data_IF_202012589668
#
_entry.id   IF_202012589668
#
_cell.length_a   1.000
_cell.length_b   1.000
_cell.length_c   1.000
_cell.angle_alpha   90.00
_cell.angle_beta   90.00
_cell.angle_gamma   90.00
#
_symmetry.space_group_name_H-M   'P 1'
#
loop_
_entity.id
_entity.type
_entity.pdbx_description
1 polymer ?
#
# COMPACT_ATOMS: atom_id res chain seq x y z
N UNK A 1 3.32 15.61 -15.77
CA UNK A 1 3.90 14.41 -14.48
C UNK A 1 3.14 12.92 -15.09
N UNK A 2 4.15 12.44 -15.13
CA UNK A 2 4.11 10.61 -15.19
C UNK A 2 4.08 10.28 -14.06
N UNK A 3 3.68 9.24 -14.42
CA UNK A 3 3.92 7.79 -13.07
C UNK A 3 5.49 7.47 -13.19
N UNK A 4 6.39 7.15 -12.00
CA UNK A 4 6.88 6.86 -11.93
C UNK A 4 6.87 5.18 -11.68
N UNK A 5 7.90 4.44 -11.47
CA UNK A 5 8.38 3.53 -10.62
C UNK A 5 9.51 3.31 -9.73
N UNK A 6 9.83 3.23 -8.83
CA UNK A 6 11.27 3.35 -8.17
C UNK A 6 11.41 1.88 -7.30
N UNK A 7 12.81 1.79 -7.51
CA UNK A 7 13.45 0.33 -6.74
C UNK A 7 13.77 0.47 -5.42
N UNK A 8 13.17 -0.26 -4.22
CA UNK A 8 13.54 -0.43 -3.20
C UNK A 8 14.07 -1.23 -2.32
N UNK A 9 13.77 -1.41 -0.98
CA UNK A 9 14.30 -2.42 -0.19
C UNK A 9 13.64 -4.15 -0.61
N UNK A 10 14.48 -4.93 -1.05
CA UNK A 10 14.16 -6.45 -1.78
C UNK A 10 13.73 -5.93 -2.87
N UNK A 11 14.17 -5.17 -3.44
CA UNK A 11 14.06 -4.76 -4.76
C UNK A 11 12.26 -4.35 -5.41
N UNK A 12 11.59 -4.33 -4.18
CA UNK A 12 9.85 -4.03 -4.44
C UNK A 12 10.22 -2.47 -4.76
N UNK A 13 8.61 -2.21 -5.74
CA UNK A 13 8.21 -1.08 -6.55
C UNK A 13 7.75 -0.40 -6.05
N UNK A 14 8.29 0.60 -5.54
CA UNK A 14 7.65 1.74 -5.08
C UNK A 14 7.02 3.05 -6.52
N UNK A 15 5.40 3.27 -5.98
CA UNK A 15 4.74 3.96 -6.82
C UNK A 15 5.04 5.59 -6.63
N UNK A 16 5.31 6.36 -7.27
CA UNK A 16 5.64 7.92 -7.20
C UNK A 16 4.88 8.53 -8.37
N UNK A 17 4.91 9.84 -8.73
CA UNK A 17 4.31 10.84 -9.74
C UNK A 17 4.61 12.33 -9.05
N UNK A 18 5.79 13.00 -9.47
CA UNK A 18 6.61 13.98 -9.25
C UNK A 18 6.93 13.45 -7.78
N UNK A 19 6.99 14.14 -6.99
CA UNK A 19 7.26 14.33 -5.60
C UNK A 19 6.47 13.23 -5.00
N UNK A 20 5.87 13.00 -5.13
CA UNK A 20 4.43 12.73 -4.36
C UNK A 20 4.39 10.79 -4.51
N UNK A 21 5.11 10.09 -3.21
CA UNK A 21 5.36 8.67 -3.09
C UNK A 21 3.43 7.89 -3.00
N UNK A 22 2.87 6.96 -3.56
CA UNK A 22 1.83 6.69 -3.12
C UNK A 22 1.50 5.33 -2.39
N UNK A 23 0.62 5.23 -1.45
CA UNK A 23 0.60 3.97 -0.65
C UNK A 23 -1.27 3.20 -1.48
N UNK A 24 -1.11 2.02 -0.73
CA UNK A 24 -2.21 1.15 -0.95
C UNK A 24 -3.66 1.67 -0.15
N UNK A 25 -4.51 1.89 -0.97
CA UNK A 25 -6.12 2.56 -0.48
C UNK A 25 -6.73 1.38 0.56
N UNK A 26 -6.12 1.17 1.45
CA UNK A 26 -7.25 0.47 2.85
C UNK A 26 -7.95 1.12 3.51
N UNK A 27 -9.34 0.46 3.92
CA UNK A 27 -10.14 0.94 4.89
C UNK A 27 -9.05 1.09 6.41
N UNK A 28 -9.54 1.68 7.20
CA UNK A 28 -9.05 2.24 8.50
C UNK A 28 -10.19 2.15 9.46
N UNK A 29 -9.59 1.35 10.38
CA UNK A 29 -11.12 1.02 11.58
C UNK A 29 -10.05 1.31 12.80
N UNK A 30 -10.23 2.60 13.36
CA UNK A 30 -9.68 2.63 14.24
C UNK A 30 -10.70 2.60 16.01
N UNK A 31 -9.97 2.20 17.06
CA UNK A 31 -10.23 1.35 17.86
C UNK A 31 -9.50 1.84 18.94
N UNK A 32 -9.95 2.65 19.77
CA UNK A 32 -9.46 3.32 20.86
C UNK A 32 -9.57 2.12 22.15
N UNK A 33 -8.16 2.04 22.45
CA UNK A 33 -7.75 1.30 23.69
C UNK A 33 -7.51 1.90 24.98
N UNK A 34 -8.14 1.40 25.85
CA UNK A 34 -8.50 2.47 26.92
C UNK A 34 -7.58 1.21 28.17
N UNK A 35 -6.26 2.15 29.38
CA UNK A 35 -5.89 1.50 29.88
C UNK A 35 -5.42 -0.05 29.47
N UNK A 36 -4.03 -0.02 28.17
CA UNK A 36 -3.48 -1.00 28.05
C UNK A 36 -2.40 -0.92 29.02
N UNK A 37 -2.49 -1.61 30.27
CA UNK A 37 -1.26 -1.79 31.06
C UNK A 37 -0.36 -3.19 30.79
N UNK A 38 -1.23 -3.99 29.85
CA UNK A 38 0.17 -5.16 29.57
C UNK A 38 1.19 -4.73 28.75
N UNK A 39 1.35 -3.56 28.22
CA UNK A 39 2.76 -2.87 27.82
C UNK A 39 3.04 -2.19 29.18
N UNK A 40 2.95 -2.32 30.11
CA UNK A 40 3.44 -1.18 31.13
C UNK A 40 2.49 0.25 30.89
N UNK A 41 3.45 1.40 31.29
CA UNK A 41 2.41 2.85 31.14
C UNK A 41 3.15 3.29 29.62
N UNK A 42 3.50 2.84 29.13
CA UNK A 42 4.76 2.98 27.78
C UNK A 42 3.21 3.93 26.71
N UNK A 43 2.48 3.62 26.71
CA UNK A 43 1.05 4.14 25.71
C UNK A 43 0.19 5.28 26.71
N UNK A 44 0.52 5.58 27.93
CA UNK A 44 -0.42 6.70 28.85
C UNK A 44 -2.11 5.60 28.94
N UNK A 45 -2.98 6.94 29.24
CA UNK A 45 -4.56 6.62 29.93
C UNK A 45 -5.37 5.59 28.65
N UNK A 46 -5.01 6.40 27.40
CA UNK A 46 -5.70 4.94 26.03
C UNK A 46 -4.68 5.78 24.70
N UNK A 47 -4.70 4.97 23.60
CA UNK A 47 -4.08 5.51 22.29
C UNK A 47 -5.14 4.78 21.57
N UNK A 48 -5.08 4.75 20.10
CA UNK A 48 -5.40 3.96 18.79
C UNK A 48 -4.91 3.33 18.39
N UNK A 49 -5.52 1.88 18.22
CA UNK A 49 -5.10 1.72 17.27
C UNK A 49 -5.65 1.61 15.66
N UNK A 50 -4.85 1.48 15.25
CA UNK A 50 -5.35 1.90 13.70
C UNK A 50 -4.73 0.08 12.87
N UNK A 51 -6.33 -0.48 12.05
CA UNK A 51 -6.11 -1.89 11.33
C UNK A 51 -7.11 -1.75 10.05
N UNK A 52 -6.75 -2.61 9.50
CA UNK A 52 -7.41 -2.91 8.44
C UNK A 52 -7.95 -4.59 8.03
N UNK A 53 -9.63 -4.55 7.84
CA UNK A 53 -10.01 -5.93 7.58
C UNK A 53 -9.63 -5.81 5.75
N UNK A 54 -9.19 -4.80 5.18
CA UNK A 54 -8.80 -5.05 3.74
C UNK A 54 -7.46 -5.70 2.99
N UNK A 55 -7.19 -6.45 2.34
CA UNK A 55 -5.83 -7.22 2.15
C UNK A 55 -5.15 -6.25 1.67
N UNK A 56 -3.80 -6.20 2.31
CA UNK A 56 -2.73 -5.29 1.93
C UNK A 56 -1.47 -6.07 1.37
N UNK A 57 -1.21 -7.18 0.96
CA UNK A 57 -0.05 -8.06 0.74
C UNK A 57 -0.11 -8.67 -0.61
N UNK A 58 -0.22 -6.95 -1.54
CA UNK A 58 -0.73 -7.27 -3.04
C UNK A 58 1.38 -6.89 -3.12
N UNK A 59 1.21 -7.55 -4.35
CA UNK A 59 2.64 -7.57 -5.61
C UNK A 59 2.00 -6.89 -6.78
N UNK A 60 3.22 -6.00 -7.88
CA UNK A 60 2.98 -5.45 -8.61
C UNK A 60 3.53 -6.78 -9.81
N UNK A 61 2.94 -6.85 -10.82
CA UNK A 61 3.40 -7.43 -11.75
C UNK A 61 4.68 -6.70 -12.89
N UNK A 62 5.95 -7.07 -13.14
CA UNK A 62 6.62 -6.79 -13.76
C UNK A 62 6.87 -5.99 -14.99
N UNK A 63 5.94 -6.79 -15.80
CA UNK A 63 5.43 -6.08 -17.07
C UNK A 63 4.30 -4.91 -16.99
N UNK A 64 3.92 -4.82 -16.05
CA UNK A 64 3.24 -3.69 -15.88
C UNK A 64 3.81 -2.11 -15.92
N UNK A 65 4.99 -2.46 -14.87
CA UNK A 65 5.97 -1.70 -14.22
C UNK A 65 6.69 -0.78 -15.26
N UNK A 66 7.20 -1.63 -16.58
CA UNK A 66 7.57 -1.03 -17.40
C UNK A 66 7.93 0.14 -17.87
N UNK A 67 8.88 0.90 -18.24
CA UNK A 67 8.43 2.21 -19.01
C UNK A 67 7.53 2.04 -20.40
N UNK A 68 7.67 1.30 -20.84
CA UNK A 68 6.46 0.87 -21.96
C UNK A 68 5.22 0.72 -21.32
N UNK A 69 4.65 0.41 -20.11
CA UNK A 69 3.15 -0.11 -19.77
C UNK A 69 2.79 0.60 -18.48
N UNK A 70 3.68 1.77 -18.18
CA UNK A 70 3.13 2.12 -17.00
C UNK A 70 2.28 2.92 -17.19
N UNK A 71 2.54 3.82 -18.31
CA UNK A 71 1.41 4.81 -18.79
C UNK A 71 -0.07 4.44 -19.05
N UNK A 72 -0.12 3.11 -19.56
CA UNK A 72 -1.56 2.17 -19.97
C UNK A 72 -2.04 1.65 -18.34
N UNK A 73 -1.27 1.02 -17.99
CA UNK A 73 -1.37 0.21 -16.42
C UNK A 73 -1.53 1.14 -15.49
N UNK A 74 -0.97 2.16 -15.04
CA UNK A 74 -1.45 3.26 -13.65
C UNK A 74 -2.30 4.00 -14.42
N UNK A 75 -3.31 3.63 -14.31
CA UNK A 75 -4.33 5.09 -14.44
C UNK A 75 -4.49 6.04 -13.26
N UNK A 76 -4.29 7.33 -13.58
CA UNK A 76 -4.22 8.79 -12.99
C UNK A 76 -5.66 9.12 -12.71
N UNK A 77 -6.10 8.64 -11.06
CA UNK A 77 -7.71 10.08 -11.47
C UNK A 77 -7.62 10.73 -10.62
N UNK A 78 -8.06 12.24 -11.03
CA UNK A 78 -8.29 13.29 -10.23
C UNK A 78 -9.72 13.63 -9.75
N UNK A 79 -9.77 13.22 -8.65
CA UNK A 79 -11.58 13.92 -7.72
C UNK A 79 -11.89 14.87 -7.41
N UNK A 80 -10.61 16.21 -8.06
CA UNK A 80 -10.74 17.36 -6.83
C UNK A 80 -10.56 17.52 -5.55
N UNK A 81 -10.41 18.48 -4.99
CA UNK A 81 -10.51 18.89 -3.29
C UNK A 81 -11.85 19.14 -3.18
N UNK A 82 -12.01 18.30 -2.09
CA UNK A 82 -13.18 17.87 -1.28
C UNK A 82 -13.03 17.87 0.29
N UNK A 83 -13.11 18.79 1.20
CA UNK A 83 -13.03 19.26 2.46
C UNK A 83 -11.62 18.87 2.85
N UNK A 84 -10.96 18.55 3.98
CA UNK A 84 -9.49 17.80 4.03
C UNK A 84 -8.81 17.06 3.44
N UNK A 85 -7.93 17.58 2.30
CA UNK A 85 -7.39 16.52 1.47
C UNK A 85 -6.28 15.68 2.12
N UNK A 86 -5.80 15.08 3.55
CA UNK A 86 -5.03 14.79 3.95
C UNK A 86 -5.82 13.13 4.70
N UNK A 87 -6.45 13.08 4.34
CA UNK A 87 -7.52 11.67 4.36
C UNK A 87 -7.61 10.90 3.50
N UNK A 88 -7.85 9.23 3.56
CA UNK A 88 -8.47 7.94 2.84
C UNK A 88 -9.49 8.36 1.77
N UNK A 89 -10.68 9.43 2.34
CA UNK A 89 -11.77 9.61 1.72
C UNK A 89 -11.58 10.72 0.76
N UNK A 90 -10.88 11.65 1.08
CA UNK A 90 -10.76 13.06 0.30
C UNK A 90 -9.52 12.94 -0.20
N UNK A 91 -8.66 11.86 -1.07
CA UNK A 91 -7.46 12.14 -1.86
C UNK A 91 -7.87 12.35 -2.81
N UNK A 92 -7.21 13.91 -2.92
CA UNK A 92 -7.83 14.68 -4.50
C UNK A 92 -6.87 13.72 -5.96
N UNK A 93 -6.28 13.14 -5.55
CA UNK A 93 -5.67 12.35 -6.91
C UNK A 93 -5.17 10.73 -6.36
N UNK A 94 -5.56 9.86 -7.24
CA UNK A 94 -5.77 8.27 -7.26
C UNK A 94 -4.93 7.83 -8.46
N UNK A 95 -4.20 6.57 -7.70
CA UNK A 95 -3.59 5.74 -9.31
C UNK A 95 -4.25 4.33 -9.02
N UNK A 96 -5.37 4.11 -10.42
CA UNK A 96 -5.82 2.88 -10.54
C UNK A 96 -4.78 2.29 -10.95
N UNK A 97 -4.16 0.48 -10.78
CA UNK A 97 -3.54 -0.48 -11.31
C UNK A 97 -4.15 -1.83 -10.87
N UNK A 98 -3.56 -2.82 -11.50
CA UNK A 98 -3.97 -4.28 -11.04
C UNK A 98 -2.61 -4.72 -9.89
N UNK A 99 -2.86 -5.16 -9.17
CA UNK A 99 -1.77 -6.06 -7.92
C UNK A 99 -2.35 -7.56 -8.01
N UNK A 100 -1.39 -8.40 -7.44
CA UNK A 100 -1.79 -9.85 -7.18
C UNK A 100 -1.67 -10.00 -5.88
N UNK A 101 -2.72 -10.66 -5.03
CA UNK A 101 -1.88 -10.93 -3.80
C UNK A 101 -1.13 -12.41 -3.34
N UNK A 102 -0.17 -12.13 -2.40
CA UNK A 102 0.59 -13.21 -2.08
C UNK A 102 0.48 -13.84 -0.89
N UNK A 103 -0.22 -14.73 -0.78
CA UNK A 103 -0.49 -16.25 0.22
C UNK A 103 0.40 -15.90 0.81
N UNK A 104 1.98 -16.20 0.98
CA UNK A 104 2.70 -16.38 1.78
C UNK A 104 3.25 -14.79 2.28
N UNK A 105 3.06 -13.67 2.11
CA UNK A 105 3.01 -12.42 2.89
C UNK A 105 1.84 -11.95 3.71
N UNK A 106 2.38 -12.79 5.10
CA UNK A 106 1.02 -12.86 6.15
C UNK A 106 1.71 -11.58 7.19
N UNK A 107 1.05 -11.50 8.22
CA UNK A 107 1.44 -10.91 9.30
C UNK A 107 2.38 -11.33 10.29
N UNK A 108 3.27 -10.70 10.64
CA UNK A 108 4.14 -11.36 11.82
C UNK A 108 4.15 -10.26 13.31
N UNK A 109 3.73 -11.00 14.14
CA UNK A 109 4.00 -9.90 15.29
C UNK A 109 3.31 -9.08 15.16
N UNK A 110 2.24 -8.71 14.64
CA UNK A 110 1.01 -7.92 14.83
C UNK A 110 1.50 -6.57 13.46
N UNK A 111 2.72 -6.57 12.98
CA UNK A 111 3.17 -6.35 11.51
C UNK A 111 3.46 -6.88 10.10
N UNK A 112 3.01 -5.97 9.28
CA UNK A 112 3.41 -7.04 8.24
C UNK A 112 4.91 -7.82 8.04
N UNK A 113 4.99 -9.03 7.59
CA UNK A 113 5.91 -9.40 7.54
C UNK A 113 6.83 -9.40 6.77
N UNK A 114 7.91 -9.51 7.05
CA UNK A 114 9.62 -9.32 6.38
C UNK A 114 8.78 -8.88 5.07
N UNK A 115 9.40 -7.72 4.15
CA UNK A 115 9.06 -7.82 2.84
C UNK A 115 9.82 -8.71 2.33
N UNK A 116 8.63 -9.53 1.34
CA UNK A 116 8.96 -10.23 -0.18
C UNK A 116 10.19 -10.09 -1.01
N UNK A 117 11.35 -10.55 -1.20
CA UNK A 117 11.59 -10.53 -1.96
C UNK A 117 11.48 -10.60 -3.53
N UNK A 118 11.66 -9.08 -4.57
CA UNK A 118 11.26 -9.15 -5.70
C UNK A 118 11.84 -10.25 -6.79
N UNK A 119 11.14 -10.24 -7.68
CA UNK A 119 11.18 -11.51 -9.27
C UNK A 119 11.19 -13.03 -8.69
N UNK A 120 10.58 -13.35 -7.74
CA UNK A 120 9.84 -14.21 -7.18
C UNK A 120 9.38 -15.43 -8.25
N UNK A 121 9.93 -16.35 -8.47
CA UNK A 121 9.48 -17.11 -9.49
C UNK A 121 8.61 -17.95 -9.59
N UNK A 122 8.57 -18.50 -8.05
CA UNK A 122 7.69 -19.80 -7.38
C UNK A 122 6.66 -18.97 -6.16
N UNK A 123 6.37 -18.04 -6.47
CA UNK A 123 5.39 -17.92 -5.32
C UNK A 123 3.85 -17.53 -5.87
N UNK A 124 3.24 -18.27 -5.03
CA UNK A 124 1.59 -18.37 -5.71
C UNK A 124 0.87 -16.92 -5.55
N UNK A 125 0.66 -16.60 -6.02
CA UNK A 125 -0.24 -15.42 -6.16
C UNK A 125 -1.86 -15.79 -6.71
N UNK A 126 -2.82 -15.08 -6.46
CA UNK A 126 -3.91 -14.89 -6.47
C UNK A 126 -4.17 -13.97 -7.50
N UNK A 127 -5.41 -14.53 -8.04
CA UNK A 127 -5.94 -13.29 -9.98
C UNK A 127 -5.47 -12.23 -10.04
N UNK A 128 -5.16 -11.49 -10.68
CA UNK A 128 -5.23 -9.59 -10.95
C UNK A 128 -6.60 -9.20 -10.05
N UNK A 129 -6.15 -7.78 -9.23
CA UNK A 129 -7.41 -7.39 -8.70
C UNK A 129 -7.13 -6.05 -9.06
N UNK A 130 -7.72 -5.09 -9.22
CA UNK A 130 -7.84 -3.61 -9.38
C UNK A 130 -7.76 -2.92 -7.66
N UNK A 131 -6.47 -2.51 -7.61
CA UNK A 131 -6.06 -1.83 -6.70
C UNK A 131 -5.93 -0.31 -6.60
N UNK A 132 -6.09 0.44 -6.07
CA UNK A 132 -6.39 2.06 -5.87
C UNK A 132 -5.09 2.34 -4.67
N UNK A 133 -4.05 2.79 -5.30
CA UNK A 133 -3.21 4.04 -4.62
C UNK A 133 -3.64 5.46 -4.43
N UNK A 134 -3.06 5.89 -3.21
CA UNK A 134 -3.12 7.28 -3.01
C UNK A 134 -1.99 7.55 -2.48
N UNK A 135 -1.89 9.21 -2.47
CA UNK A 135 -1.01 9.73 -1.98
C UNK A 135 -0.71 9.25 -0.17
N UNK A 136 0.93 9.13 -0.15
CA UNK A 136 1.43 8.46 1.40
C UNK A 136 0.68 9.07 2.41
N UNK A 137 0.96 10.72 2.64
CA UNK A 137 0.74 11.18 3.51
C UNK A 137 -1.42 11.06 3.72
N UNK A 138 -2.15 10.82 2.37
CA UNK A 138 -3.26 10.47 2.89
C UNK A 138 -3.96 9.23 3.65
N UNK A 139 -2.70 8.31 4.33
CA UNK A 139 -3.40 6.98 4.50
C UNK A 139 -2.56 6.72 6.24
N UNK A 140 -2.40 6.45 7.12
CA UNK A 140 -2.09 5.84 8.44
C UNK A 140 -1.66 4.50 8.48
N UNK A 141 -1.78 3.54 7.66
CA UNK A 141 -1.76 2.24 7.18
C UNK A 141 -0.86 2.75 6.10
N UNK A 142 0.09 2.25 5.62
CA UNK A 142 0.90 2.04 4.76
C UNK A 142 2.09 1.29 4.04
N UNK A 143 1.38 0.63 3.28
CA UNK A 143 1.52 -0.61 2.17
C UNK A 143 2.23 0.48 0.69
N UNK A 144 3.66 0.59 0.60
CA UNK A 144 4.30 1.01 -0.64
C UNK A 144 4.84 0.71 -1.53
N UNK A 145 5.58 -0.07 -0.82
CA UNK A 145 6.64 -1.10 -1.57
C UNK A 145 6.18 -2.53 -1.70
N UNK A 146 5.68 -2.36 -3.00
CA UNK A 146 5.49 -3.94 -3.54
C UNK A 146 6.32 -4.81 -3.90
N UNK A 147 6.38 -5.73 -3.57
CA UNK A 147 7.29 -7.18 -4.14
C UNK A 147 6.40 -7.18 -5.82
N UNK A 148 7.48 -7.88 -6.69
CA UNK A 148 7.11 -7.68 -7.54
C UNK A 148 7.49 -9.53 -8.67
N UNK A 149 6.26 -9.71 -9.20
CA UNK A 149 5.88 -10.57 -9.64
C UNK A 149 5.97 -10.12 -11.43
N UNK A 150 7.04 -12.17 -11.92
CA UNK A 150 6.75 -12.28 -13.48
C UNK A 150 5.20 -12.83 -13.86
N UNK A 151 4.92 -13.96 -12.72
CA UNK A 151 3.31 -14.58 -12.96
C UNK A 151 2.32 -13.61 -12.91
#
# INVERSE_FOLDING_TARGET
MSVTVTRWYEGSAAVERGPLLYALRMEEKWTKVQDDRKFGTRYGDWYYEVHSDTPWNYCLKEESIKPENIQTDFQVIKKGMKGYPWNVNNAPIEIKTKGKRLNEWQLYNGSAGPQPFSIQYQTETLPEEEITLIPYGCTTLRITEFPVTRK
#
